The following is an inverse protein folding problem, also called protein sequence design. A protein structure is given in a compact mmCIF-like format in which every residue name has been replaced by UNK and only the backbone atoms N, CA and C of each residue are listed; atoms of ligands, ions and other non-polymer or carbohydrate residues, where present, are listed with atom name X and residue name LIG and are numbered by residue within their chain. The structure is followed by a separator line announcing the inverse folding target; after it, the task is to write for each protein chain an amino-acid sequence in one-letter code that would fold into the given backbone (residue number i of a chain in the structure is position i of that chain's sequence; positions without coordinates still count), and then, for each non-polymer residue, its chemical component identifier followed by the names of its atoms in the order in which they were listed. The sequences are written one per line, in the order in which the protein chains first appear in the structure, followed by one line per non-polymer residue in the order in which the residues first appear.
data_IF_163695071374
#
_entry.id   IF_163695071374
#
_cell.length_a   1.000
_cell.length_b   1.000
_cell.length_c   1.000
_cell.angle_alpha   90.00
_cell.angle_beta   90.00
_cell.angle_gamma   90.00
#
_symmetry.space_group_name_H-M   'P 1'
#
loop_
_entity.id
_entity.type
_entity.pdbx_description
1 polymer ?
#
# COMPACT_ATOMS: atom_id res chain seq x y z
N UNK A 1 0.78 -68.28 -20.65
CA UNK A 1 -0.13 -67.76 -21.15
C UNK A 1 -0.88 -66.56 -20.67
N UNK A 2 -0.97 -65.45 -20.14
CA UNK A 2 -0.43 -64.01 -21.64
C UNK A 2 0.06 -63.19 -20.29
N UNK A 3 1.23 -63.04 -20.87
CA UNK A 3 1.33 -61.38 -21.08
C UNK A 3 0.56 -60.44 -21.81
N UNK A 4 0.05 -59.90 -20.84
CA UNK A 4 -0.48 -58.37 -21.66
C UNK A 4 -0.51 -56.63 -20.75
N UNK A 5 -0.37 -55.94 -21.60
CA UNK A 5 0.73 -54.98 -21.29
C UNK A 5 0.58 -53.02 -20.78
N UNK A 6 1.69 -52.41 -20.29
CA UNK A 6 1.40 -51.53 -20.08
C UNK A 6 0.26 -50.90 -20.33
N UNK A 7 -0.31 -49.64 -19.88
CA UNK A 7 -1.23 -48.67 -20.22
C UNK A 7 -0.58 -47.69 -18.71
N UNK A 8 0.65 -46.87 -19.45
CA UNK A 8 0.88 -45.38 -19.01
C UNK A 8 0.06 -44.48 -18.75
N UNK A 9 -0.62 -43.82 -18.10
CA UNK A 9 -1.84 -43.13 -17.77
C UNK A 9 -1.14 -42.32 -17.23
N UNK A 10 0.39 -41.16 -17.66
CA UNK A 10 0.93 -39.96 -16.64
C UNK A 10 -0.53 -39.14 -16.63
N UNK A 11 -1.35 -38.76 -16.43
CA UNK A 11 -2.00 -37.60 -15.65
C UNK A 11 -0.43 -36.82 -15.49
N UNK A 12 -0.21 -36.06 -16.38
CA UNK A 12 0.49 -34.36 -15.80
C UNK A 12 -0.85 -33.30 -15.38
N UNK A 13 -0.96 -33.69 -14.72
CA UNK A 13 -2.07 -31.91 -13.88
C UNK A 13 -0.92 -31.02 -14.37
N UNK A 14 -0.72 -30.29 -15.07
CA UNK A 14 0.09 -29.08 -15.02
C UNK A 14 -0.71 -28.01 -14.05
N UNK A 15 -0.51 -28.15 -12.81
CA UNK A 15 -0.79 -26.83 -12.13
C UNK A 15 -0.51 -25.45 -12.71
N UNK A 16 -1.15 -25.10 -13.66
CA UNK A 16 -1.58 -23.33 -13.95
C UNK A 16 -1.51 -22.49 -12.44
N UNK A 17 -0.17 -22.64 -11.65
CA UNK A 17 -0.29 -21.83 -10.76
C UNK A 17 -0.81 -20.31 -11.65
N UNK A 18 -1.70 -19.96 -11.48
CA UNK A 18 -1.84 -18.35 -11.19
C UNK A 18 -1.15 -17.97 -10.01
N UNK A 19 0.38 -16.86 -10.33
CA UNK A 19 0.97 -16.36 -10.12
C UNK A 19 0.10 -15.19 -9.94
N UNK A 20 -0.67 -14.59 -9.17
CA UNK A 20 -1.51 -13.48 -9.13
C UNK A 20 -0.27 -12.48 -8.60
N UNK A 21 -0.13 -11.57 -9.55
CA UNK A 21 1.10 -10.56 -9.04
C UNK A 21 0.06 -9.63 -8.60
N UNK A 22 0.00 -9.67 -7.40
CA UNK A 22 -0.64 -8.89 -6.26
C UNK A 22 -0.20 -7.34 -5.84
N UNK A 23 0.45 -7.26 -6.87
CA UNK A 23 0.82 -6.10 -6.76
C UNK A 23 0.39 -4.34 -6.46
N UNK A 24 -0.28 -4.18 -7.39
CA UNK A 24 -1.45 -3.13 -7.36
C UNK A 24 -2.77 -2.83 -6.67
N UNK A 25 -3.54 -3.97 -6.74
CA UNK A 25 -4.77 -3.54 -6.17
C UNK A 25 -4.76 -3.93 -4.69
N UNK A 26 -3.84 -4.94 -3.80
CA UNK A 26 -3.39 -5.03 -2.77
C UNK A 26 -2.58 -3.54 -2.60
N UNK A 27 -1.75 -2.77 -2.88
CA UNK A 27 -1.10 -1.81 -2.57
C UNK A 27 -2.44 -0.93 -2.58
N UNK A 28 -3.11 -0.29 -3.32
CA UNK A 28 -4.09 1.13 -3.07
C UNK A 28 -4.59 0.74 -2.26
N UNK A 29 -5.76 -0.43 -1.66
CA UNK A 29 -5.60 -0.86 -0.70
C UNK A 29 -5.40 -0.72 0.77
N UNK A 30 -3.95 -1.31 0.24
CA UNK A 30 -3.15 -0.74 1.67
C UNK A 30 -3.14 0.84 1.71
N UNK A 31 -2.36 1.48 1.06
CA UNK A 31 -2.75 2.60 1.31
C UNK A 31 -4.03 3.66 1.89
N UNK A 32 -4.85 3.46 1.40
CA UNK A 32 -6.18 3.39 1.49
C UNK A 32 -6.61 3.31 2.91
N UNK A 33 -6.36 2.60 2.97
CA UNK A 33 -6.26 1.91 4.72
C UNK A 33 -5.46 2.75 5.80
N UNK A 34 -3.80 2.86 5.21
CA UNK A 34 -3.04 4.07 5.84
C UNK A 34 -4.03 5.03 6.20
N UNK A 35 -4.13 5.72 4.70
CA UNK A 35 -4.83 7.12 5.30
C UNK A 35 -5.73 7.43 5.81
N UNK A 36 -7.27 6.28 5.78
CA UNK A 36 -8.18 5.84 6.64
C UNK A 36 -7.90 5.91 8.14
N UNK A 37 -6.96 5.47 8.66
CA UNK A 37 -6.19 4.99 9.76
C UNK A 37 -5.79 6.56 10.62
N UNK A 38 -4.93 7.22 9.28
CA UNK A 38 -4.16 8.42 10.00
C UNK A 38 -5.78 9.94 10.25
N UNK A 39 -6.34 9.68 9.20
CA UNK A 39 -7.69 10.21 9.43
C UNK A 39 -8.70 9.80 10.92
N UNK A 40 -8.60 8.62 11.24
CA UNK A 40 -9.42 8.78 12.84
C UNK A 40 -8.35 8.31 13.94
N UNK A 41 -7.12 8.76 13.23
CA UNK A 41 -5.89 8.91 14.75
C UNK A 41 -5.63 8.12 14.93
N UNK A 42 -5.71 6.65 14.40
CA UNK A 42 -5.24 5.57 15.08
C UNK A 42 -3.55 5.25 14.43
N UNK A 43 -2.62 6.18 15.01
CA UNK A 43 -1.63 6.06 14.55
C UNK A 43 -0.43 4.99 14.75
N UNK A 44 -1.51 4.22 15.92
CA UNK A 44 -0.77 2.61 16.34
C UNK A 44 -1.46 1.95 14.87
N UNK A 45 -2.38 1.45 14.65
CA UNK A 45 -2.63 0.64 13.06
C UNK A 45 -1.57 1.18 12.33
N UNK A 46 -1.10 2.67 11.73
CA UNK A 46 -0.60 2.74 10.65
C UNK A 46 0.91 2.57 10.91
N UNK A 47 1.35 2.55 12.18
CA UNK A 47 2.66 2.14 12.54
C UNK A 47 3.02 0.49 12.44
N UNK A 48 2.15 -0.09 12.50
CA UNK A 48 2.31 -1.61 13.05
C UNK A 48 2.57 -2.43 11.22
N UNK A 49 1.70 -1.32 10.00
CA UNK A 49 1.53 -1.73 8.92
C UNK A 49 3.13 -1.61 8.22
N UNK A 50 3.86 -0.63 8.80
CA UNK A 50 5.63 -0.25 8.49
C UNK A 50 6.50 -1.47 8.75
N UNK A 51 7.35 -0.98 7.70
CA UNK A 51 8.63 -2.17 7.52
C UNK A 51 9.50 -1.91 8.91
N UNK A 52 10.62 -3.04 8.91
CA UNK A 52 11.65 -2.38 10.12
C UNK A 52 12.22 -0.89 10.40
N UNK A 53 12.46 -0.50 8.64
CA UNK A 53 13.33 1.13 8.33
C UNK A 53 12.06 1.75 8.96
N UNK A 54 11.24 1.74 8.58
CA UNK A 54 10.39 2.97 8.76
C UNK A 54 10.12 2.84 10.10
N UNK A 55 9.62 1.93 11.56
CA UNK A 55 9.20 1.40 12.10
C UNK A 55 10.50 2.32 13.29
N UNK A 56 11.78 2.16 12.64
CA UNK A 56 12.76 2.75 13.16
C UNK A 56 12.93 3.95 13.20
N UNK A 57 12.30 4.74 12.39
CA UNK A 57 12.45 6.55 11.93
C UNK A 57 11.33 7.09 12.24
N UNK A 58 9.50 6.58 12.02
CA UNK A 58 9.11 7.22 12.50
C UNK A 58 7.71 6.45 13.44
N UNK A 59 7.56 6.81 14.69
CA UNK A 59 6.89 5.87 15.59
C UNK A 59 5.11 6.81 15.79
N UNK A 60 4.65 6.37 16.19
CA UNK A 60 2.95 7.11 16.57
C UNK A 60 2.93 8.29 17.13
N UNK A 61 4.19 8.72 17.86
CA UNK A 61 4.31 10.39 18.15
C UNK A 61 4.69 10.78 17.26
N UNK A 62 5.51 10.92 16.41
CA UNK A 62 6.25 11.62 15.37
C UNK A 62 5.29 11.54 14.26
N UNK A 63 4.39 10.43 13.87
CA UNK A 63 3.62 10.44 13.26
C UNK A 63 2.17 11.21 13.38
N UNK A 64 1.46 11.97 14.93
CA UNK A 64 0.81 12.34 15.31
C UNK A 64 1.53 14.18 14.97
N UNK A 65 2.65 14.12 15.97
CA UNK A 65 3.03 15.32 14.60
C UNK A 65 2.93 15.91 14.00
N UNK A 66 3.21 14.94 12.56
CA UNK A 66 2.82 14.95 11.12
C UNK A 66 1.31 15.57 11.21
N UNK A 67 0.52 14.60 11.65
CA UNK A 67 -1.02 14.17 11.08
C UNK A 67 -1.46 16.20 12.03
N UNK A 68 -0.93 16.59 12.78
CA UNK A 68 -1.22 17.65 13.35
C UNK A 68 -0.82 19.23 12.39
N UNK A 69 0.19 18.87 11.41
CA UNK A 69 0.80 20.20 10.48
C UNK A 69 -0.71 19.68 9.41
N UNK A 70 -0.35 18.22 9.18
CA UNK A 70 -1.82 18.24 7.75
C UNK A 70 -3.32 18.58 8.18
N UNK A 71 -2.98 18.69 9.46
CA UNK A 71 -5.02 19.08 10.09
C UNK A 71 -4.90 20.71 10.18
N UNK A 72 -4.03 21.12 9.71
CA UNK A 72 -3.82 23.00 9.91
C UNK A 72 -3.93 23.31 8.33
N UNK A 73 -4.67 22.42 7.03
CA UNK A 73 -5.07 22.59 6.35
C UNK A 73 -6.48 22.35 6.17
N UNK A 74 -7.21 22.08 7.11
CA UNK A 74 -8.49 22.01 7.22
C UNK A 74 -8.86 20.80 7.65
N UNK A 75 -10.25 20.92 6.90
CA UNK A 75 -10.64 19.02 7.04
C UNK A 75 -10.40 18.50 5.64
N UNK A 76 -10.47 16.97 5.86
CA UNK A 76 -10.86 16.60 4.36
C UNK A 76 -12.23 17.03 3.55
N UNK A 77 -12.13 17.13 2.18
CA UNK A 77 -13.14 17.61 1.34
C UNK A 77 -13.66 16.00 1.06
N UNK A 78 -12.51 15.54 -0.04
CA UNK A 78 -12.52 14.45 -0.80
C UNK A 78 -11.03 14.26 -1.23
N UNK A 79 -10.93 12.90 -1.66
CA UNK A 79 -9.61 12.20 -2.53
C UNK A 79 -10.02 12.22 -3.57
N UNK A 80 -8.71 12.23 -4.28
CA UNK A 80 -8.89 11.67 -6.02
C UNK A 80 -8.72 10.30 -5.92
N UNK A 81 -8.50 9.57 -7.33
CA UNK A 81 -8.52 8.22 -7.64
C UNK A 81 -6.87 8.31 -7.45
N UNK A 82 -6.21 6.86 -7.18
CA UNK A 82 -4.95 6.98 -6.58
C UNK A 82 -3.89 6.43 -7.73
N UNK A 83 -3.06 6.81 -7.60
CA UNK A 83 -2.00 6.91 -8.75
C UNK A 83 -0.95 5.86 -8.49
N UNK A 84 -0.95 4.84 -9.22
CA UNK A 84 0.05 4.09 -9.16
C UNK A 84 0.97 3.67 -10.11
N UNK A 85 2.40 3.76 -9.64
CA UNK A 85 4.02 3.72 -10.13
C UNK A 85 4.64 2.49 -9.41
N UNK A 86 5.28 2.19 -10.12
CA UNK A 86 6.46 1.23 -9.65
C UNK A 86 7.67 1.45 -9.76
N UNK A 87 8.42 1.91 -8.40
CA UNK A 87 9.29 2.44 -8.21
C UNK A 87 10.96 1.47 -7.33
N UNK A 88 11.45 1.47 -7.77
CA UNK A 88 13.16 1.03 -7.00
C UNK A 88 12.59 -0.42 -6.59
N UNK A 89 11.33 -1.37 -7.15
CA UNK A 89 10.82 -2.44 -6.44
C UNK A 89 10.07 -2.37 -5.54
N UNK A 90 9.28 -1.08 -5.44
CA UNK A 90 8.29 -0.77 -4.48
C UNK A 90 7.03 -0.47 -5.23
N UNK A 91 5.57 -0.68 -4.70
CA UNK A 91 4.47 -0.24 -5.42
C UNK A 91 4.48 1.48 -4.91
N UNK A 92 4.71 2.16 -5.50
CA UNK A 92 4.20 3.78 -5.31
C UNK A 92 2.80 4.30 -5.08
N UNK A 93 2.00 4.08 -4.34
CA UNK A 93 0.55 5.10 -4.38
C UNK A 93 0.22 6.72 -3.86
N UNK A 94 0.03 7.26 -4.91
CA UNK A 94 -0.22 8.98 -4.93
C UNK A 94 -1.52 9.09 -4.35
N UNK A 95 -2.30 9.44 -3.88
CA UNK A 95 -3.46 10.08 -3.40
C UNK A 95 -3.47 11.87 -3.34
N UNK A 96 -4.01 12.60 -4.18
CA UNK A 96 -4.39 13.72 -4.43
C UNK A 96 -5.60 13.58 -3.09
N UNK A 97 -5.68 14.34 -1.62
CA UNK A 97 -6.24 14.52 -0.78
C UNK A 97 -6.38 16.09 -0.70
N UNK A 98 -7.98 16.32 -1.34
CA UNK A 98 -8.45 18.01 -0.96
C UNK A 98 -8.65 17.90 0.72
N UNK A 99 -8.20 18.93 1.08
CA UNK A 99 -8.84 19.63 2.15
C UNK A 99 -9.64 20.80 2.26
N UNK A 100 -10.29 21.58 2.97
CA UNK A 100 -10.25 22.79 2.78
C UNK A 100 -9.84 24.06 2.88
N UNK A 101 -8.45 24.08 3.06
CA UNK A 101 -7.47 25.15 2.94
C UNK A 101 -6.40 24.81 1.70
N UNK A 102 -6.25 23.62 1.41
CA UNK A 102 -4.93 23.30 0.46
C UNK A 102 -5.60 21.67 -0.29
N UNK A 103 -4.61 21.35 -1.27
CA UNK A 103 -4.31 19.93 -1.58
C UNK A 103 -2.86 19.28 -1.23
N UNK A 104 -2.77 18.28 -0.62
CA UNK A 104 -1.91 17.74 -0.49
C UNK A 104 -1.86 16.59 -1.26
N UNK A 105 -0.82 16.05 -2.12
CA UNK A 105 -0.14 14.90 -2.63
C UNK A 105 0.49 13.54 -1.59
N UNK A 106 -0.73 13.10 -1.21
CA UNK A 106 -0.38 11.78 0.00
C UNK A 106 0.56 10.43 -0.68
N UNK A 107 1.60 10.11 -0.70
CA UNK A 107 2.69 9.28 -1.00
C UNK A 107 3.08 8.23 -0.28
N UNK A 108 2.36 6.81 -0.47
CA UNK A 108 2.75 5.69 0.28
C UNK A 108 3.66 4.78 -0.56
N UNK A 109 4.82 4.75 -0.06
CA UNK A 109 5.91 3.53 -1.13
C UNK A 109 5.56 1.95 -0.21
N UNK A 110 5.15 0.68 -1.46
CA UNK A 110 4.55 -0.24 -0.90
C UNK A 110 5.70 -1.40 -0.85
N UNK A 111 6.27 -1.82 0.10
CA UNK A 111 7.55 -3.01 -0.01
C UNK A 111 6.90 -4.17 -0.85
N UNK A 112 7.62 -5.17 -1.28
CA UNK A 112 6.99 -6.76 -2.47
C UNK A 112 6.42 -7.80 -0.73
N UNK A 113 6.72 -7.26 0.24
CA UNK A 113 5.71 -8.10 1.42
C UNK A 113 4.72 -7.31 1.70
N UNK A 114 4.75 -6.28 1.06
CA UNK A 114 3.05 -5.79 0.84
C UNK A 114 2.72 -4.66 2.18
N UNK A 115 4.44 -4.32 3.04
CA UNK A 115 4.54 -3.25 4.36
C UNK A 115 4.88 -1.95 3.62
N UNK A 116 4.63 -0.73 4.36
CA UNK A 116 4.74 0.26 4.22
C UNK A 116 6.31 0.64 4.27
N UNK A 117 7.11 1.02 3.16
CA UNK A 117 8.40 1.36 3.29
C UNK A 117 8.81 2.96 3.33
N UNK A 118 7.62 3.45 2.97
CA UNK A 118 7.61 5.37 2.72
C UNK A 118 6.69 5.65 2.87
N UNK A 119 6.43 6.65 3.63
CA UNK A 119 4.84 7.71 4.10
C UNK A 119 5.34 9.15 3.39
N UNK A 120 4.69 9.94 2.99
CA UNK A 120 5.16 11.47 2.74
C UNK A 120 3.84 11.87 2.01
N UNK A 121 3.91 13.32 2.48
CA UNK A 121 2.56 14.27 2.15
C UNK A 121 3.48 15.41 1.71
N UNK A 122 3.37 16.13 0.40
CA UNK A 122 3.64 17.15 0.16
C UNK A 122 2.10 18.20 -0.38
N UNK A 123 2.44 19.90 -0.24
CA UNK A 123 1.33 20.65 -1.16
C UNK A 123 1.17 19.73 -2.56
N UNK A 124 0.08 19.67 -3.44
CA UNK A 124 0.26 19.27 -4.55
C UNK A 124 0.35 20.50 -5.10
N UNK A 125 0.75 20.06 -6.69
CA UNK A 125 1.07 20.49 -7.35
C UNK A 125 -0.21 21.25 -8.55
N UNK A 126 -0.02 22.50 -8.72
CA UNK A 126 -1.54 23.24 -9.47
C UNK A 126 -1.25 22.24 -11.06
#
# INVERSE_FOLDING_TARGET
MRVHPLLLAALLCAATGTVCAQGAPDAEATSARVLDQLDAGDFAAVTAGFDAQMSAALDADKLRAVQTQIEAAGPVTSRDAPRVTQQAGMTVVVTRIHRAQASLDATVAIDAAGRVAGLHFAPATP
#
